data_IF_308144721539
#
_entry.id   IF_308144721539
#
_cell.length_a   1.000
_cell.length_b   1.000
_cell.length_c   1.000
_cell.angle_alpha   90.00
_cell.angle_beta   90.00
_cell.angle_gamma   90.00
#
_symmetry.space_group_name_H-M   'P 1'
#
loop_
_entity.id
_entity.type
_entity.pdbx_description
1 polymer ?
#
# COMPACT_ATOMS: atom_id res chain seq x y z
N UNK A 1 48.22 -36.74 38.68
CA UNK A 1 47.95 -38.11 37.79
C UNK A 1 47.38 -38.93 38.18
N UNK A 2 46.50 -38.85 36.95
CA UNK A 2 45.19 -40.12 37.01
C UNK A 2 44.56 -40.41 35.98
N UNK A 3 45.13 -41.84 35.66
CA UNK A 3 45.05 -41.97 34.20
C UNK A 3 43.51 -41.91 33.38
N UNK A 4 43.47 -42.20 32.17
CA UNK A 4 42.58 -42.19 31.43
C UNK A 4 42.03 -43.47 30.84
N UNK A 5 41.00 -44.14 30.84
CA UNK A 5 40.84 -45.40 30.85
C UNK A 5 39.74 -45.37 29.25
N UNK A 6 40.66 -45.50 28.18
CA UNK A 6 39.51 -45.96 26.80
C UNK A 6 38.71 -47.01 27.01
N UNK A 7 37.43 -46.92 27.34
CA UNK A 7 36.50 -47.93 27.05
C UNK A 7 36.62 -48.46 25.65
N UNK A 8 37.11 -49.84 24.82
CA UNK A 8 36.71 -50.63 24.00
C UNK A 8 35.56 -50.90 23.24
N UNK A 9 35.01 -49.70 22.54
CA UNK A 9 33.82 -50.22 21.42
C UNK A 9 33.37 -51.73 20.47
N UNK A 10 32.61 -52.05 21.23
CA UNK A 10 32.09 -53.17 20.13
C UNK A 10 31.54 -53.02 18.67
N UNK A 11 32.38 -53.76 18.24
CA UNK A 11 31.88 -53.89 16.69
C UNK A 11 31.33 -54.89 16.37
N UNK A 12 29.69 -54.30 15.48
CA UNK A 12 28.63 -54.86 14.97
C UNK A 12 28.94 -56.07 14.46
N UNK A 13 28.23 -57.16 14.71
CA UNK A 13 28.46 -58.39 14.01
C UNK A 13 27.72 -58.23 12.84
N UNK A 14 28.37 -59.31 11.05
CA UNK A 14 28.12 -59.10 10.26
C UNK A 14 26.69 -59.22 10.05
N UNK A 15 25.90 -60.12 10.80
CA UNK A 15 24.25 -60.05 10.74
C UNK A 15 23.45 -58.56 10.74
N UNK A 16 23.99 -57.97 12.29
CA UNK A 16 23.39 -56.61 12.11
C UNK A 16 23.29 -55.62 11.09
N UNK A 17 24.86 -55.91 10.16
CA UNK A 17 25.17 -54.96 9.48
C UNK A 17 23.99 -55.42 7.78
N UNK A 18 23.96 -56.49 7.52
CA UNK A 18 23.02 -56.96 6.45
C UNK A 18 21.71 -56.60 6.98
N UNK A 19 20.96 -56.77 8.03
CA UNK A 19 19.83 -56.60 8.50
C UNK A 19 19.50 -55.13 8.23
N UNK A 20 20.90 -54.10 8.55
CA UNK A 20 20.40 -52.82 8.24
C UNK A 20 20.45 -52.48 6.81
N UNK A 21 21.55 -53.32 6.16
CA UNK A 21 21.43 -53.07 4.52
C UNK A 21 20.14 -53.19 3.73
N UNK A 22 19.68 -54.42 4.37
CA UNK A 22 18.59 -54.92 3.82
C UNK A 22 17.04 -54.29 3.75
N UNK A 23 17.20 -53.18 4.93
CA UNK A 23 15.95 -52.01 5.48
C UNK A 23 16.43 -51.00 4.47
N UNK A 24 17.76 -50.01 4.11
CA UNK A 24 17.70 -49.07 3.68
C UNK A 24 17.07 -49.54 2.18
N UNK A 25 17.89 -50.62 1.41
CA UNK A 25 17.37 -50.65 0.42
C UNK A 25 15.67 -50.95 0.03
N UNK A 26 15.00 -51.30 1.18
CA UNK A 26 13.65 -51.54 1.07
C UNK A 26 13.08 -50.18 1.54
N UNK A 27 13.44 -49.16 1.80
CA UNK A 27 12.86 -47.76 2.22
C UNK A 27 13.09 -46.80 0.45
N UNK A 28 14.25 -47.23 -0.27
CA UNK A 28 14.77 -46.47 -1.00
C UNK A 28 13.87 -46.74 -2.30
N UNK A 29 13.33 -47.80 -2.45
CA UNK A 29 12.43 -48.64 -3.70
C UNK A 29 11.09 -48.14 -3.32
N UNK A 30 10.39 -47.52 -2.10
CA UNK A 30 9.29 -46.73 -1.99
C UNK A 30 9.03 -45.90 -2.53
N UNK A 31 10.01 -44.71 -2.24
CA UNK A 31 10.39 -43.34 -2.49
C UNK A 31 10.46 -42.74 -3.81
N UNK A 32 10.96 -43.88 -4.72
CA UNK A 32 11.03 -43.83 -6.07
C UNK A 32 9.59 -43.52 -7.10
N UNK A 33 8.59 -44.45 -6.09
CA UNK A 33 7.29 -44.87 -6.74
C UNK A 33 6.57 -43.42 -6.59
N UNK A 34 6.59 -42.85 -6.42
CA UNK A 34 5.64 -41.92 -5.38
C UNK A 34 6.01 -40.43 -5.96
N UNK A 35 6.56 -40.24 -7.28
CA UNK A 35 7.39 -38.93 -7.67
C UNK A 35 6.50 -38.67 -9.36
N UNK A 36 5.17 -39.35 -9.86
CA UNK A 36 5.23 -39.56 -11.20
C UNK A 36 3.92 -39.11 -11.25
N UNK A 37 2.97 -38.28 -10.49
CA UNK A 37 1.77 -37.45 -11.08
C UNK A 37 1.38 -36.29 -10.35
N UNK A 38 2.57 -35.78 -9.89
CA UNK A 38 1.94 -34.28 -10.65
C UNK A 38 1.26 -33.65 -11.58
N UNK A 39 -0.03 -33.60 -11.82
CA UNK A 39 -0.76 -33.21 -12.90
C UNK A 39 -0.84 -31.41 -12.39
N UNK A 40 -0.10 -31.06 -13.30
CA UNK A 40 -0.05 -29.29 -13.23
C UNK A 40 -1.23 -28.66 -13.76
N UNK A 41 -2.25 -28.72 -13.15
CA UNK A 41 -3.59 -28.16 -13.76
C UNK A 41 -3.32 -26.67 -14.09
N UNK A 42 -3.34 -26.69 -15.24
CA UNK A 42 -3.53 -25.16 -15.64
C UNK A 42 -4.54 -24.31 -14.33
N UNK A 43 -3.65 -23.26 -14.08
CA UNK A 43 -4.38 -22.48 -13.23
C UNK A 43 -5.31 -21.76 -14.48
N UNK A 44 -6.54 -21.60 -14.45
CA UNK A 44 -7.97 -21.24 -14.85
C UNK A 44 -7.75 -19.61 -14.42
N UNK A 45 -7.12 -18.63 -14.80
CA UNK A 45 -6.59 -17.53 -14.36
C UNK A 45 -8.48 -17.39 -14.34
N UNK A 46 -8.48 -16.94 -13.14
CA UNK A 46 -10.25 -16.05 -12.71
C UNK A 46 -10.59 -14.92 -13.90
N UNK A 47 -10.92 -15.29 -14.78
CA UNK A 47 -11.65 -14.28 -15.53
C UNK A 47 -12.34 -13.10 -14.80
N UNK A 48 -11.80 -12.25 -14.57
CA UNK A 48 -12.45 -10.61 -14.35
C UNK A 48 -14.02 -11.09 -13.99
N UNK A 49 -14.92 -10.91 -12.90
CA UNK A 49 -16.26 -10.81 -13.06
C UNK A 49 -16.85 -9.92 -13.94
N UNK A 50 -17.86 -9.99 -14.97
CA UNK A 50 -18.49 -9.46 -16.00
C UNK A 50 -18.62 -7.79 -15.23
N UNK A 51 -18.29 -6.70 -15.57
CA UNK A 51 -18.69 -5.30 -15.39
C UNK A 51 -20.21 -5.15 -15.59
N UNK A 52 -20.89 -4.85 -14.35
CA UNK A 52 -22.75 -4.31 -13.82
C UNK A 52 -22.32 -3.97 -15.63
N UNK A 53 -24.00 -3.92 -15.62
CA UNK A 53 -24.36 -3.19 -17.03
C UNK A 53 -24.77 -1.81 -16.59
N UNK A 54 -23.69 -0.74 -17.54
CA UNK A 54 -24.01 0.68 -17.38
C UNK A 54 -23.29 1.12 -16.54
N UNK A 55 -22.18 0.37 -16.06
CA UNK A 55 -21.01 1.13 -15.32
C UNK A 55 -19.94 1.17 -15.79
N UNK A 56 -18.76 1.82 -15.25
CA UNK A 56 -17.82 2.20 -15.87
C UNK A 56 -16.95 0.75 -15.57
N UNK A 57 -15.91 0.67 -17.07
CA UNK A 57 -15.05 -0.25 -16.79
C UNK A 57 -14.18 -0.08 -15.65
N UNK A 58 -13.39 -1.16 -15.38
CA UNK A 58 -12.39 -1.08 -14.12
C UNK A 58 -11.29 -0.61 -14.80
N UNK A 59 -10.66 -0.89 -15.80
CA UNK A 59 -9.69 -0.22 -16.34
C UNK A 59 -10.18 1.44 -16.58
N UNK A 60 -11.31 1.85 -16.75
CA UNK A 60 -11.63 2.82 -16.92
C UNK A 60 -11.74 3.65 -15.32
N UNK A 61 -12.42 3.19 -14.50
CA UNK A 61 -12.52 3.62 -12.90
C UNK A 61 -10.58 3.54 -12.84
N UNK A 62 -9.89 3.03 -13.00
CA UNK A 62 -8.56 2.77 -12.20
C UNK A 62 -7.89 3.81 -13.34
N UNK A 63 -8.14 4.36 -14.37
CA UNK A 63 -7.89 5.19 -15.41
C UNK A 63 -8.38 6.63 -14.74
N UNK A 64 -9.37 6.70 -13.86
CA UNK A 64 -10.27 8.09 -13.57
C UNK A 64 -9.66 8.26 -11.72
N UNK A 65 -9.42 6.75 -11.45
CA UNK A 65 -8.92 7.19 -9.87
C UNK A 65 -7.26 7.55 -10.31
N UNK A 66 -6.73 7.10 -11.21
CA UNK A 66 -5.32 7.99 -11.47
C UNK A 66 -5.12 9.05 -11.78
N UNK A 67 -5.94 9.09 -12.44
CA UNK A 67 -6.24 10.86 -13.39
C UNK A 67 -6.94 12.13 -12.11
N UNK A 68 -7.25 11.61 -11.39
CA UNK A 68 -7.80 12.62 -10.06
C UNK A 68 -6.84 12.62 -9.06
N UNK A 69 -6.63 11.66 -8.91
CA UNK A 69 -5.43 11.60 -7.60
C UNK A 69 -3.98 12.36 -7.85
N UNK A 70 -3.90 12.45 -9.23
CA UNK A 70 -2.74 12.86 -9.70
C UNK A 70 -2.57 14.19 -10.23
N UNK A 71 -3.49 14.65 -10.90
CA UNK A 71 -3.57 15.97 -11.74
C UNK A 71 -3.60 17.02 -10.48
N UNK A 72 -2.96 18.15 -10.77
CA UNK A 72 -2.66 19.38 -10.48
C UNK A 72 -4.05 20.03 -9.74
N UNK A 73 -4.07 20.61 -8.76
CA UNK A 73 -4.96 21.23 -8.11
C UNK A 73 -5.61 22.89 -9.00
N UNK A 74 -6.66 23.33 -9.37
CA UNK A 74 -6.98 24.32 -9.80
C UNK A 74 -7.45 24.47 -11.53
N UNK A 75 -7.33 23.21 -11.91
CA UNK A 75 -7.67 22.75 -13.13
C UNK A 75 -9.49 21.80 -12.75
N UNK A 76 -9.98 21.99 -13.97
CA UNK A 76 -11.51 21.71 -14.28
C UNK A 76 -11.90 20.30 -13.86
N UNK A 77 -11.31 19.65 -14.07
CA UNK A 77 -11.28 18.13 -14.13
C UNK A 77 -12.01 17.45 -12.56
N UNK A 78 -11.87 18.00 -11.98
CA UNK A 78 -12.31 17.10 -10.47
C UNK A 78 -14.03 17.61 -10.93
N UNK A 79 -14.97 17.94 -10.87
CA UNK A 79 -16.28 18.24 -11.15
C UNK A 79 -16.32 17.45 -12.32
N UNK A 80 -15.55 17.36 -13.34
CA UNK A 80 -16.13 16.50 -14.81
C UNK A 80 -15.71 15.16 -14.34
N UNK A 81 -15.23 14.71 -13.80
CA UNK A 81 -14.72 13.32 -12.97
C UNK A 81 -15.78 12.80 -12.35
N UNK A 82 -16.27 14.04 -11.53
CA UNK A 82 -17.19 13.39 -10.10
C UNK A 82 -18.40 12.83 -11.30
N UNK A 83 -18.86 13.77 -12.41
CA UNK A 83 -20.43 13.88 -13.39
C UNK A 83 -20.08 12.26 -14.04
N UNK A 84 -18.80 11.65 -14.14
CA UNK A 84 -18.63 10.90 -14.94
C UNK A 84 -18.65 9.45 -13.81
N UNK A 85 -17.92 9.40 -12.56
CA UNK A 85 -17.60 8.03 -12.08
C UNK A 85 -18.51 8.60 -11.27
N UNK A 86 -19.38 9.57 -10.19
CA UNK A 86 -19.61 9.78 -8.87
C UNK A 86 -20.19 8.68 -7.97
N UNK A 87 -20.57 7.29 -8.78
CA UNK A 87 -21.30 6.43 -7.83
C UNK A 87 -20.35 5.44 -7.90
N UNK A 88 -19.06 5.54 -8.68
CA UNK A 88 -18.33 3.93 -8.57
C UNK A 88 -16.89 4.08 -8.02
N UNK A 89 -16.91 5.53 -7.69
CA UNK A 89 -15.48 5.78 -6.56
C UNK A 89 -15.59 6.56 -5.77
N UNK A 90 -14.88 6.41 -4.60
CA UNK A 90 -15.29 7.60 -3.63
C UNK A 90 -14.96 8.66 -4.04
N UNK A 91 -15.47 9.94 -3.58
CA UNK A 91 -15.65 11.11 -3.39
C UNK A 91 -15.81 11.94 -2.49
N UNK A 92 -15.89 11.17 -1.23
CA UNK A 92 -15.82 11.76 0.11
C UNK A 92 -14.81 12.25 0.35
N UNK A 93 -14.82 13.53 1.63
CA UNK A 93 -13.69 14.47 1.70
C UNK A 93 -13.82 15.03 3.01
N UNK A 94 -13.20 15.34 4.39
CA UNK A 94 -13.34 15.70 4.94
C UNK A 94 -12.43 17.00 5.06
N UNK A 95 -11.27 16.97 3.81
CA UNK A 95 -10.68 18.02 3.88
C UNK A 95 -9.64 17.98 4.70
N UNK A 96 -8.88 19.15 4.71
CA UNK A 96 -7.95 19.55 5.54
C UNK A 96 -8.19 19.01 7.41
N UNK A 97 -8.59 18.43 7.60
CA UNK A 97 -8.79 17.55 9.04
C UNK A 97 -7.41 17.19 10.06
N UNK A 98 -6.56 18.07 9.64
CA UNK A 98 -5.39 17.67 9.97
C UNK A 98 -5.44 17.68 11.66
N UNK A 99 -4.73 16.92 12.67
CA UNK A 99 -4.93 16.57 13.80
C UNK A 99 -4.75 17.64 14.50
N UNK A 100 -5.22 18.25 15.75
CA UNK A 100 -5.55 19.39 16.48
C UNK A 100 -4.14 20.25 17.16
N UNK A 101 -3.14 19.39 17.01
CA UNK A 101 -2.07 19.53 17.44
C UNK A 101 -1.47 20.05 16.41
N UNK A 102 -1.22 20.07 14.88
CA UNK A 102 -0.84 20.98 14.09
C UNK A 102 -1.89 21.82 13.93
N UNK A 103 -3.05 21.92 13.64
CA UNK A 103 -3.37 23.31 14.58
C UNK A 103 -3.25 24.02 15.42
N UNK A 104 -2.23 23.64 16.37
CA UNK A 104 -1.78 24.36 17.51
C UNK A 104 -0.52 25.04 17.33
N UNK A 105 0.15 24.19 16.34
CA UNK A 105 1.84 24.17 15.76
C UNK A 105 1.37 24.81 15.12
N UNK A 106 0.80 25.67 13.86
CA UNK A 106 0.55 26.78 12.68
C UNK A 106 -0.20 27.79 12.74
N UNK A 107 1.13 29.07 12.97
CA UNK A 107 -0.22 30.01 13.51
C UNK A 107 -0.66 30.13 12.16
N UNK A 108 -2.29 30.57 11.97
CA UNK A 108 -3.35 30.99 10.80
C UNK A 108 -3.88 29.52 10.40
N UNK A 109 -3.37 28.17 11.29
CA UNK A 109 -3.54 26.86 10.58
C UNK A 109 -5.28 26.79 9.95
N UNK A 110 -5.89 27.65 10.46
CA UNK A 110 -7.22 27.71 10.26
C UNK A 110 -7.69 28.42 8.44
N UNK A 111 -6.53 29.65 8.70
CA UNK A 111 -6.25 30.55 7.17
C UNK A 111 -5.66 29.19 6.23
N UNK A 112 -4.80 28.48 6.39
CA UNK A 112 -3.52 27.63 5.58
C UNK A 112 -5.00 26.56 5.37
N UNK A 113 -5.48 26.01 6.44
CA UNK A 113 -6.49 24.49 5.93
C UNK A 113 -7.45 25.04 5.10
N UNK A 114 -7.76 25.86 4.60
CA UNK A 114 -9.20 26.88 3.89
C UNK A 114 -8.06 27.08 2.65
N UNK A 115 -7.44 27.97 3.15
CA UNK A 115 -6.71 27.94 1.68
C UNK A 115 -5.74 26.71 0.56
N UNK A 116 -5.42 25.45 1.27
CA UNK A 116 -4.81 24.65 1.22
C UNK A 116 -6.21 23.18 0.42
N UNK A 117 -7.54 23.69 0.97
CA UNK A 117 -8.64 22.86 1.00
C UNK A 117 -8.50 21.69 -0.31
N UNK A 118 -8.05 22.44 -1.23
CA UNK A 118 -8.63 21.83 -2.67
C UNK A 118 -7.10 20.68 -2.68
N UNK A 119 -5.92 21.45 -2.22
CA UNK A 119 -5.23 20.04 -1.74
C UNK A 119 -5.58 18.54 -1.22
N UNK A 120 -5.92 19.16 0.15
CA UNK A 120 -6.44 18.24 1.02
C UNK A 120 -7.41 16.98 0.14
N UNK A 121 -8.59 17.93 -0.45
CA UNK A 121 -9.63 17.22 -1.02
C UNK A 121 -8.61 16.23 -1.82
N UNK A 122 -7.78 16.63 -2.75
CA UNK A 122 -7.09 15.38 -3.84
C UNK A 122 -7.01 14.47 -2.74
N UNK A 123 -5.82 14.83 -1.83
CA UNK A 123 -5.41 13.53 -1.02
C UNK A 123 -6.34 12.56 -0.63
N UNK A 124 -7.19 12.95 -0.15
CA UNK A 124 -8.39 12.03 0.72
C UNK A 124 -8.85 11.04 -0.64
N UNK A 125 -9.17 11.92 -1.93
CA UNK A 125 -9.78 10.96 -3.03
C UNK A 125 -8.42 9.75 -3.21
N UNK A 126 -7.38 10.44 -3.12
CA UNK A 126 -6.30 9.16 -3.13
C UNK A 126 -6.12 7.99 -1.99
N UNK A 127 -6.39 8.71 -0.62
CA UNK A 127 -6.16 7.95 -0.03
C UNK A 127 -7.61 6.73 0.08
N UNK A 128 -8.84 7.59 -0.05
CA UNK A 128 -10.44 6.41 0.00
C UNK A 128 -9.95 5.41 -1.10
N UNK A 129 -9.59 5.78 -2.34
CA UNK A 129 -9.50 5.05 -3.32
C UNK A 129 -8.59 3.82 -3.89
N UNK A 130 -7.17 4.56 -3.18
CA UNK A 130 -5.90 3.80 -3.41
C UNK A 130 -5.79 2.73 -1.54
N UNK A 131 -6.38 3.45 -0.61
CA UNK A 131 -5.84 2.68 0.91
C UNK A 131 -7.10 1.57 1.08
N UNK A 132 -7.28 1.85 2.31
CA UNK A 132 -8.40 0.25 3.03
C UNK A 132 -9.30 0.08 2.52
N UNK A 133 -10.32 1.15 1.83
CA UNK A 133 -11.56 1.56 1.47
C UNK A 133 -12.07 0.69 0.08
N UNK A 134 -10.89 1.17 -0.99
CA UNK A 134 -11.15 0.48 -2.64
C UNK A 134 -9.94 -0.67 -2.65
N UNK A 135 -8.45 -0.68 -1.98
CA UNK A 135 -7.63 -1.60 -2.23
C UNK A 135 -6.80 -1.46 -3.42
N UNK A 136 -7.31 -0.51 -4.40
CA UNK A 136 -6.92 -0.59 -6.01
C UNK A 136 -5.44 -0.71 -6.14
N UNK A 137 -5.01 -0.04 -5.02
CA UNK A 137 -3.33 -0.19 -4.87
C UNK A 137 -2.62 0.06 -3.19
N UNK A 138 -2.88 -0.91 -2.43
CA UNK A 138 -2.59 -0.51 -1.02
C UNK A 138 -1.35 -0.81 -0.45
N UNK A 139 0.03 0.18 -0.92
CA UNK A 139 1.86 -0.05 -1.07
C UNK A 139 1.96 1.31 0.07
N UNK A 140 3.08 0.71 0.42
CA UNK A 140 3.99 1.86 0.78
C UNK A 140 4.68 2.84 -0.15
N UNK A 141 4.88 2.51 -1.31
CA UNK A 141 4.98 3.33 -2.64
C UNK A 141 3.78 4.23 -2.73
N UNK A 142 2.50 3.69 -2.94
CA UNK A 142 1.40 4.14 -3.28
C UNK A 142 1.13 5.79 -2.51
N UNK A 143 1.33 4.98 -0.86
CA UNK A 143 0.89 5.86 -0.04
C UNK A 143 2.02 7.07 -0.22
N UNK A 144 3.21 7.13 0.14
CA UNK A 144 4.24 8.62 -0.68
C UNK A 144 4.03 8.68 -1.18
N UNK A 145 3.94 8.40 -2.61
CA UNK A 145 3.71 8.59 -3.67
C UNK A 145 2.56 9.75 -3.90
N UNK A 146 1.33 9.57 -2.96
CA UNK A 146 -0.28 9.98 -2.88
C UNK A 146 0.47 11.57 -1.79
N UNK A 147 0.90 11.28 -0.69
CA UNK A 147 1.73 12.52 0.10
C UNK A 147 2.36 13.47 -0.95
N UNK A 148 3.11 12.97 -1.39
CA UNK A 148 4.15 13.91 -2.42
C UNK A 148 2.91 14.17 -3.30
N UNK A 149 2.30 14.14 -4.31
CA UNK A 149 1.26 15.07 -4.62
C UNK A 149 0.62 15.86 -4.15
N UNK A 150 0.20 15.74 -2.68
CA UNK A 150 -0.43 16.33 -1.88
C UNK A 150 0.58 17.85 -1.79
N UNK A 151 2.28 17.21 -1.55
CA UNK A 151 2.69 18.68 -0.70
C UNK A 151 2.91 19.25 -2.91
N UNK A 152 2.81 18.51 -3.51
CA UNK A 152 3.30 19.46 -5.01
C UNK A 152 2.27 20.54 -5.28
N UNK A 153 0.91 19.67 -4.82
CA UNK A 153 -0.02 20.61 -4.90
C UNK A 153 -0.71 21.86 -3.92
N UNK A 154 0.08 21.47 -2.83
CA UNK A 154 -0.29 22.54 -1.81
C UNK A 154 0.75 23.55 -2.23
N UNK A 155 1.97 23.60 -2.99
CA UNK A 155 3.14 24.05 -2.99
C UNK A 155 2.79 25.15 -4.11
N UNK A 156 1.66 24.28 -5.51
CA UNK A 156 1.18 25.58 -6.47
C UNK A 156 0.19 26.01 -6.24
N UNK A 157 -0.91 26.05 -5.20
CA UNK A 157 -1.18 27.29 -4.69
C UNK A 157 -0.78 27.96 -3.62
N UNK A 158 0.08 27.79 -2.74
CA UNK A 158 1.29 29.30 -2.43
C UNK A 158 1.89 29.41 -3.39
N UNK A 159 2.03 29.18 -4.48
CA UNK A 159 2.49 29.81 -5.79
C UNK A 159 2.20 31.10 -6.54
N UNK A 160 0.77 31.08 -6.07
CA UNK A 160 -0.54 31.99 -6.51
C UNK A 160 -0.38 33.12 -5.31
N UNK A 161 0.22 32.99 -4.18
CA UNK A 161 0.22 33.88 -2.76
C UNK A 161 1.49 35.19 -2.73
N UNK A 162 1.44 36.53 -2.92
CA UNK A 162 2.22 37.16 -2.77
C UNK A 162 3.13 37.14 -1.53
N UNK A 163 4.23 37.14 -1.92
CA UNK A 163 5.37 37.92 -1.27
C UNK A 163 5.32 37.09 0.64
N UNK A 164 5.25 37.51 1.47
CA UNK A 164 5.51 37.09 2.69
C UNK A 164 4.49 36.25 2.96
N UNK A 165 3.17 36.21 2.27
CA UNK A 165 1.92 35.36 2.57
C UNK A 165 2.52 34.05 1.66
N UNK A 166 2.95 34.35 0.58
CA UNK A 166 3.13 32.49 -0.10
C UNK A 166 4.34 31.93 0.74
N UNK A 167 5.60 32.93 1.15
CA UNK A 167 6.26 32.08 2.01
C UNK A 167 5.81 31.25 3.49
N UNK A 168 4.75 32.06 4.34
CA UNK A 168 4.22 31.22 5.14
C UNK A 168 3.20 30.17 4.62
N UNK A 169 2.89 30.46 3.97
CA UNK A 169 2.21 29.17 3.27
C UNK A 169 2.29 27.96 2.83
N UNK A 170 4.16 28.64 2.00
CA UNK A 170 4.65 27.23 1.85
C UNK A 170 5.29 26.48 3.49
N UNK A 171 5.48 27.31 4.16
CA UNK A 171 6.16 26.51 5.82
C UNK A 171 4.83 25.79 5.93
N UNK A 172 3.64 26.28 6.07
CA UNK A 172 2.29 25.43 6.36
C UNK A 172 1.91 24.06 5.44
N UNK A 173 2.02 24.16 4.24
CA UNK A 173 1.91 23.10 3.71
C UNK A 173 3.30 22.19 3.77
N UNK A 174 4.80 22.65 3.99
CA UNK A 174 5.41 21.41 4.55
C UNK A 174 4.91 20.62 5.85
N UNK A 175 4.48 21.47 7.00
CA UNK A 175 3.56 21.04 7.93
C UNK A 175 2.56 19.83 8.03
N UNK A 176 1.73 20.71 7.10
CA UNK A 176 0.96 19.43 6.80
C UNK A 176 1.19 18.31 6.01
N UNK A 177 2.17 18.32 4.92
CA UNK A 177 2.30 17.10 4.17
C UNK A 177 3.38 16.91 5.19
N UNK A 178 4.47 16.33 6.24
CA UNK A 178 4.66 16.09 7.78
C UNK A 178 3.61 15.20 8.28
N UNK A 179 2.73 16.28 8.64
CA UNK A 179 1.38 15.48 9.08
C UNK A 179 0.88 14.20 9.14
N UNK A 180 0.63 13.76 7.48
CA UNK A 180 0.26 12.98 6.41
C UNK A 180 1.46 11.80 6.45
N UNK A 181 2.45 12.34 6.56
CA UNK A 181 3.75 11.35 5.51
C UNK A 181 4.26 10.35 6.80
N UNK A 182 4.04 11.39 8.10
CA UNK A 182 4.86 10.60 9.12
C UNK A 182 3.70 10.19 10.29
N UNK A 183 2.84 10.61 10.24
CA UNK A 183 1.48 10.39 11.43
C UNK A 183 1.03 8.75 12.02
N UNK A 184 0.71 8.07 12.55
CA UNK A 184 0.51 6.52 13.04
C UNK A 184 -1.20 7.19 12.32
N UNK A 185 -1.72 7.99 12.59
CA UNK A 185 -3.30 8.68 12.26
C UNK A 185 -3.30 8.08 10.57
N UNK A 186 -2.37 8.98 9.63
CA UNK A 186 -2.31 8.79 8.40
C UNK A 186 -1.99 7.54 8.07
N UNK A 187 -0.97 6.51 8.75
CA UNK A 187 -0.70 4.84 8.43
C UNK A 187 -1.79 4.48 8.61
N UNK A 188 -2.56 4.48 9.67
CA UNK A 188 -4.30 3.71 9.97
C UNK A 188 -5.12 4.36 8.81
N UNK A 189 -5.18 5.24 8.53
CA UNK A 189 -6.26 5.93 7.44
C UNK A 189 -6.01 5.30 6.10
N UNK A 190 -4.58 5.03 5.35
CA UNK A 190 -4.17 4.75 4.63
C UNK A 190 -4.06 2.68 4.46
N UNK A 191 -3.72 2.05 5.38
CA UNK A 191 -3.79 0.43 5.40
C UNK A 191 -4.22 0.07 6.20
N UNK A 192 -5.29 0.35 7.19
CA UNK A 192 -5.97 -0.20 7.98
C UNK A 192 -6.52 -0.17 9.58
#
# INVERSE_FOLDING_TARGET
MSTMKMVSGDRPTSVARDRQRSLVARVMAVLTALLLTVTVAPAAGARPAPEPPGGLSRVMVLKIVYTVAYQPVGTSSYGYWYGIAGRQIDWSTDGCSVPSWVMASVPGASYYAKLLRPSCVRHDFGYRNYGKVHRYQMTAVRKTSIDNQLYANMKRQCASQPGLKGTACRKAAWVFYKAVALSPQAHRAFFG
#
